data_IF_114384322548
#
_entry.id   IF_114384322548
#
_cell.length_a   1.000
_cell.length_b   1.000
_cell.length_c   1.000
_cell.angle_alpha   90.00
_cell.angle_beta   90.00
_cell.angle_gamma   90.00
#
_symmetry.space_group_name_H-M   'P 1'
#
loop_
_entity.id
_entity.type
_entity.pdbx_description
1 polymer ?
#
# COMPACT_ATOMS: atom_id res chain seq x y z
N UNK A 1 -9.53 -1.82 2.03
CA UNK A 1 -8.93 -2.32 1.38
C UNK A 1 -9.62 -3.53 0.06
N UNK A 2 -9.22 -3.99 -0.94
CA UNK A 2 -10.44 -4.75 -1.94
C UNK A 2 -9.49 -4.80 -2.85
N UNK A 3 -9.41 -6.70 -3.15
CA UNK A 3 -8.71 -7.12 -4.16
C UNK A 3 -10.09 -8.50 -4.14
N UNK A 4 -9.51 -9.47 -5.30
CA UNK A 4 -10.38 -10.82 -5.70
C UNK A 4 -9.53 -11.86 -4.62
N UNK A 5 -10.59 -12.12 -3.43
CA UNK A 5 -10.18 -13.26 -2.86
C UNK A 5 -9.34 -12.52 -1.10
N UNK A 6 -9.43 -10.94 -1.65
CA UNK A 6 -9.09 -10.52 -0.04
C UNK A 6 -10.46 -10.12 0.99
N UNK A 7 -10.40 -10.54 1.76
CA UNK A 7 -11.68 -9.60 2.83
C UNK A 7 -11.87 -8.55 2.64
N UNK A 8 -12.86 -7.70 2.50
CA UNK A 8 -13.18 -6.49 2.32
C UNK A 8 -12.86 -5.57 3.58
N UNK A 9 -12.02 -5.60 4.87
CA UNK A 9 -11.67 -5.01 6.34
C UNK A 9 -11.33 -3.77 6.28
N UNK A 10 -12.07 -2.90 7.19
CA UNK A 10 -11.16 -1.42 7.13
C UNK A 10 -10.07 -1.78 8.44
N UNK A 11 -9.03 -1.36 8.58
CA UNK A 11 -7.86 -1.43 8.87
C UNK A 11 -7.67 0.40 9.40
N UNK A 12 -7.15 0.41 10.75
CA UNK A 12 -6.63 1.49 11.17
C UNK A 12 -5.32 1.33 11.91
N UNK A 13 -4.35 2.13 10.82
CA UNK A 13 -2.90 2.14 11.25
C UNK A 13 -2.54 3.43 11.76
N UNK A 14 -1.58 3.54 13.31
CA UNK A 14 -1.06 4.44 13.13
C UNK A 14 -0.18 5.18 12.69
N UNK A 15 0.18 6.48 12.66
CA UNK A 15 1.14 7.46 12.40
C UNK A 15 2.68 6.55 12.20
N UNK A 16 3.24 6.33 11.35
CA UNK A 16 4.63 5.70 10.60
C UNK A 16 4.93 3.99 11.25
N UNK A 17 3.65 3.80 11.05
CA UNK A 17 3.43 2.42 11.23
C UNK A 17 3.77 1.77 9.82
N UNK A 18 4.41 0.54 9.86
CA UNK A 18 3.98 -0.11 8.47
C UNK A 18 3.08 -1.28 8.24
N UNK A 19 2.43 -1.39 7.18
CA UNK A 19 1.22 -2.30 6.84
C UNK A 19 1.94 -3.34 6.35
N UNK A 20 1.40 -4.27 6.07
CA UNK A 20 2.06 -5.29 5.25
C UNK A 20 0.63 -6.44 4.76
N UNK A 21 0.77 -6.46 2.96
CA UNK A 21 -0.12 -7.35 2.99
C UNK A 21 0.71 -8.57 1.75
N UNK A 22 0.12 -9.83 2.34
CA UNK A 22 0.59 -10.91 1.59
C UNK A 22 -0.66 -10.65 0.27
N UNK A 23 0.47 -10.57 -0.65
CA UNK A 23 -0.75 -10.31 -2.43
C UNK A 23 -0.25 -11.50 -3.26
N UNK A 24 -1.58 -11.65 -3.68
CA UNK A 24 -1.20 -13.15 -4.37
C UNK A 24 -0.89 -12.75 -6.03
N UNK A 25 0.18 -13.23 -6.62
CA UNK A 25 0.24 -12.84 -7.73
C UNK A 25 -0.26 -12.51 -8.97
N UNK A 26 -1.60 -12.77 -9.34
CA UNK A 26 -2.22 -12.50 -10.27
C UNK A 26 -3.44 -11.22 -10.24
N UNK A 27 -3.26 -10.84 -8.53
CA UNK A 27 -4.26 -9.63 -7.89
C UNK A 27 -3.94 -8.31 -7.91
N UNK A 28 -4.66 -7.79 -8.54
CA UNK A 28 -4.90 -6.30 -8.05
C UNK A 28 -5.59 -5.52 -7.00
N UNK A 29 -4.67 -5.00 -6.07
CA UNK A 29 -4.92 -4.82 -4.63
C UNK A 29 -5.26 -3.51 -4.60
N UNK A 30 -6.24 -2.40 -4.56
CA UNK A 30 -6.75 -1.36 -4.48
C UNK A 30 -7.20 -0.63 -2.97
N UNK A 31 -7.01 0.27 -2.64
CA UNK A 31 -7.31 1.00 -1.26
C UNK A 31 -7.83 2.00 -1.20
N UNK A 32 -9.14 2.71 -0.54
CA UNK A 32 -9.66 3.90 0.16
C UNK A 32 -8.99 3.76 0.92
N UNK A 33 -7.91 4.61 1.16
CA UNK A 33 -7.09 5.26 2.30
C UNK A 33 -7.67 6.77 2.75
N UNK A 34 -7.50 6.78 4.21
CA UNK A 34 -7.62 8.09 4.40
C UNK A 34 -6.73 8.61 5.71
N UNK A 35 -6.22 9.86 5.86
CA UNK A 35 -5.42 10.34 6.66
C UNK A 35 -5.86 11.69 7.00
N UNK A 36 -5.92 11.91 8.78
CA UNK A 36 -6.01 13.07 9.22
C UNK A 36 -7.21 13.34 9.77
N UNK A 37 -7.83 12.15 10.25
CA UNK A 37 -9.12 11.95 10.41
C UNK A 37 -10.16 12.22 9.33
N UNK A 38 -9.82 11.88 7.84
CA UNK A 38 -10.35 11.85 6.48
C UNK A 38 -10.00 13.72 5.85
N UNK A 39 -9.80 14.40 6.37
CA UNK A 39 -8.79 15.38 5.57
C UNK A 39 -8.22 14.97 4.40
N UNK A 40 -7.58 14.36 4.36
CA UNK A 40 -6.84 13.64 3.09
C UNK A 40 -7.33 12.49 2.99
N UNK A 41 -8.04 11.83 1.30
CA UNK A 41 -8.44 10.92 1.19
C UNK A 41 -7.80 10.57 -0.50
N UNK A 42 -8.25 9.27 -0.69
CA UNK A 42 -7.41 8.80 -2.10
C UNK A 42 -7.71 7.55 -2.25
N UNK A 43 -7.85 7.23 -3.45
CA UNK A 43 -8.19 5.33 -3.68
C UNK A 43 -6.67 5.33 -4.46
N UNK A 44 -6.12 3.89 -4.20
CA UNK A 44 -4.63 3.69 -4.29
C UNK A 44 -4.76 2.43 -4.95
N UNK A 45 -4.15 1.80 -5.73
CA UNK A 45 -3.65 0.49 -6.42
C UNK A 45 -2.44 0.28 -6.06
N UNK A 46 -2.35 0.11 -5.02
CA UNK A 46 -1.26 -0.21 -3.93
C UNK A 46 -0.50 -1.45 -4.42
N UNK A 47 -0.77 -2.43 -4.82
CA UNK A 47 -0.41 -3.41 -6.07
C UNK A 47 -0.77 -3.93 -6.73
N UNK A 48 -0.27 -4.37 -7.89
CA UNK A 48 -0.30 -4.78 -9.03
C UNK A 48 0.52 -5.85 -9.42
N UNK A 49 0.08 -7.07 -9.62
CA UNK A 49 0.99 -8.02 -9.69
C UNK A 49 2.06 -7.92 -10.81
N UNK A 50 1.43 -7.35 -12.46
CA UNK A 50 2.35 -7.06 -13.67
C UNK A 50 3.21 -5.76 -13.20
N UNK A 51 3.10 -5.74 -12.30
CA UNK A 51 3.53 -4.27 -12.06
C UNK A 51 4.86 -3.77 -10.99
N UNK A 52 4.69 -4.82 -9.69
CA UNK A 52 5.39 -5.20 -8.70
C UNK A 52 5.59 -6.40 -7.86
N UNK A 53 5.14 -7.63 -8.90
CA UNK A 53 6.05 -9.15 -8.84
C UNK A 53 7.30 -8.95 -8.07
N UNK A 54 8.17 -7.78 -9.01
CA UNK A 54 9.29 -8.03 -8.96
C UNK A 54 10.26 -6.63 -7.80
N UNK A 55 8.80 -5.82 -7.15
CA UNK A 55 9.19 -5.39 -6.48
C UNK A 55 9.79 -5.19 -4.63
N UNK A 56 8.46 -5.80 -4.29
CA UNK A 56 7.58 -7.14 -2.93
C UNK A 56 8.60 -8.08 -2.82
N UNK A 57 9.38 -8.20 -1.89
CA UNK A 57 9.96 -9.32 -1.20
C UNK A 57 8.91 -10.91 -1.07
N UNK A 58 8.97 -11.93 -1.93
CA UNK A 58 8.20 -13.13 -1.93
C UNK A 58 6.84 -12.91 -1.59
N UNK A 59 6.09 -12.18 -2.35
CA UNK A 59 4.48 -12.03 -2.41
C UNK A 59 4.41 -11.11 -0.78
N UNK A 60 5.10 -10.58 -0.50
CA UNK A 60 5.14 -9.95 0.98
C UNK A 60 5.45 -8.12 0.80
N UNK A 61 4.29 -7.19 0.63
CA UNK A 61 4.59 -6.03 0.34
C UNK A 61 4.86 -4.99 1.86
N UNK A 62 5.35 -4.44 2.11
CA UNK A 62 5.62 -3.62 3.55
C UNK A 62 5.52 -1.80 2.83
N UNK A 63 4.31 -1.57 3.65
CA UNK A 63 3.75 -0.06 3.36
C UNK A 63 3.97 0.74 4.44
N UNK A 64 4.32 1.99 3.91
CA UNK A 64 4.58 3.21 5.06
C UNK A 64 3.53 4.38 4.59
N UNK A 65 2.55 4.61 5.46
CA UNK A 65 1.57 6.16 5.68
C UNK A 65 2.44 6.82 6.15
N UNK A 66 2.75 8.02 5.02
CA UNK A 66 3.29 9.68 6.01
C UNK A 66 3.09 10.71 5.48
N UNK A 67 3.21 12.09 5.89
CA UNK A 67 2.22 12.93 5.77
C UNK A 67 2.05 13.43 4.16
N UNK A 68 2.71 12.91 3.37
CA UNK A 68 2.78 13.64 2.30
C UNK A 68 2.52 12.40 0.94
N UNK A 69 2.50 10.97 1.23
CA UNK A 69 1.87 10.15 0.70
C UNK A 69 1.90 8.99 1.54
N UNK A 70 2.03 7.62 0.20
CA UNK A 70 2.27 6.24 0.60
C UNK A 70 4.07 5.41 -0.08
N UNK A 71 4.26 4.94 0.91
CA UNK A 71 6.13 4.82 0.98
C UNK A 71 5.80 2.98 0.44
N UNK A 72 6.28 2.27 -0.69
CA UNK A 72 6.86 1.28 -0.50
C UNK A 72 8.53 0.97 0.16
N UNK A 73 8.79 -0.42 0.44
CA UNK A 73 9.95 -0.62 0.60
C UNK A 73 10.29 -1.84 -0.48
N UNK A 74 10.94 -0.95 -1.07
CA UNK A 74 11.62 -1.84 -2.18
C UNK A 74 12.68 -2.74 -1.38
N UNK A 75 12.54 -4.22 -1.45
CA UNK A 75 13.58 -4.83 -1.25
C UNK A 75 15.28 -4.52 -1.86
N UNK A 76 14.75 -4.94 -3.11
CA UNK A 76 15.96 -4.84 -4.05
C UNK A 76 16.83 -3.66 -3.54
N UNK A 77 16.49 -2.08 -2.95
CA UNK A 77 17.19 -0.84 -2.69
C UNK A 77 17.19 -0.98 -1.54
N UNK A 78 16.85 -2.25 -0.45
CA UNK A 78 16.65 -2.08 1.20
C UNK A 78 16.41 -0.48 1.65
N UNK A 79 15.50 0.09 0.88
CA UNK A 79 14.77 1.08 1.25
C UNK A 79 13.00 1.78 0.98
N UNK A 80 12.71 2.79 2.24
CA UNK A 80 11.16 2.90 1.40
C UNK A 80 11.48 4.28 0.32
N UNK A 81 10.37 3.86 -0.31
CA UNK A 81 10.14 4.74 -1.62
C UNK A 81 9.03 5.45 -1.94
N UNK A 82 8.51 6.54 -1.81
CA UNK A 82 7.57 7.10 -1.98
C UNK A 82 6.74 6.75 -3.54
N UNK A 83 5.66 6.49 -3.25
CA UNK A 83 5.29 6.19 -5.05
C UNK A 83 3.85 6.30 -5.01
N UNK A 84 3.17 7.15 -4.18
CA UNK A 84 1.97 8.13 -4.52
C UNK A 84 1.78 8.91 -3.38
N UNK A 85 1.65 9.88 -4.12
CA UNK A 85 1.15 11.75 -2.77
C UNK A 85 0.05 11.21 -2.48
N UNK A 86 -0.50 11.81 -1.65
CA UNK A 86 -1.47 12.36 -1.50
C UNK A 86 -2.65 13.01 -2.55
N UNK A 87 -3.41 12.60 -2.88
CA UNK A 87 -4.41 14.04 -3.77
C UNK A 87 -4.81 15.31 -2.82
N UNK A 88 -4.72 16.33 -3.81
CA UNK A 88 -4.63 17.79 -2.78
C UNK A 88 -5.79 18.28 -3.10
#
# INVERSE_FOLDING_TARGET
CQAAGVDPSQHSILFLHDFTWNVNPSTVLSCDMSWGWGNVNGHFDIFDAKRDSTRCSRNFCAWRVKQDGLYLFIEAHKRLELQFTWPH
#
